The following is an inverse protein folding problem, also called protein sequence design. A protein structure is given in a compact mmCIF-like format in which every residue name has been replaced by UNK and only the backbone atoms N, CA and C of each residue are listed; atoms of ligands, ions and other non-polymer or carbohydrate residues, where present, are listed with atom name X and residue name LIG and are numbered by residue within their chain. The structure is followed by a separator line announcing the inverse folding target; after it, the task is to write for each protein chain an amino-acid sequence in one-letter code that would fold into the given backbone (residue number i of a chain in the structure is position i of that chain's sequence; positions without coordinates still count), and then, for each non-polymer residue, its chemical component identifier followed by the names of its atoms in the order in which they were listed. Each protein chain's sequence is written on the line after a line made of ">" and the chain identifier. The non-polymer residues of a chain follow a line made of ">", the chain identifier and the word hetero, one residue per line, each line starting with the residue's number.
data_IF_605479012216
#
_entry.id   IF_605479012216
#
_cell.length_a   1.000
_cell.length_b   1.000
_cell.length_c   1.000
_cell.angle_alpha   90.00
_cell.angle_beta   90.00
_cell.angle_gamma   90.00
#
_symmetry.space_group_name_H-M   'P 1'
#
loop_
_entity.id
_entity.type
_entity.pdbx_description
1 polymer ?
#
# COMPACT_ATOMS: atom_id res chain seq x y z
N UNK A 1 16.14 8.71 19.53
CA UNK A 1 14.70 7.98 19.11
C UNK A 1 14.85 6.89 18.19
N UNK A 2 15.29 5.65 18.41
CA UNK A 2 15.12 4.82 17.76
C UNK A 2 13.49 4.60 17.67
N UNK A 3 12.89 4.50 16.50
CA UNK A 3 11.11 4.09 16.31
C UNK A 3 11.36 3.97 15.01
N UNK A 4 11.71 2.38 14.02
CA UNK A 4 11.06 2.31 13.28
C UNK A 4 9.30 2.12 12.67
N UNK A 5 9.16 3.20 12.44
CA UNK A 5 7.59 3.37 12.21
C UNK A 5 7.75 2.53 11.01
N UNK A 6 6.75 1.57 11.16
CA UNK A 6 6.35 -0.12 10.52
C UNK A 6 5.03 -0.10 10.16
N UNK A 7 4.33 0.57 9.26
CA UNK A 7 2.61 0.35 8.92
C UNK A 7 2.08 -0.82 8.45
N UNK A 8 0.90 -1.65 8.99
CA UNK A 8 0.79 -2.74 8.58
C UNK A 8 -0.64 -2.08 8.07
N UNK A 9 -1.58 -3.41 6.97
CA UNK A 9 -2.31 -2.74 6.70
C UNK A 9 -2.82 -4.51 6.45
N UNK A 10 -4.04 -4.55 6.77
CA UNK A 10 -4.42 -6.28 6.56
C UNK A 10 -5.73 -6.43 6.24
N UNK A 11 -6.29 -7.05 5.32
CA UNK A 11 -7.38 -7.14 4.24
C UNK A 11 -7.55 -7.95 3.01
N UNK A 12 -8.79 -8.34 2.91
CA UNK A 12 -8.92 -8.96 1.88
C UNK A 12 -9.01 -8.21 0.81
N UNK A 13 -8.09 -9.30 -0.53
CA UNK A 13 -7.81 -8.56 -1.87
C UNK A 13 -8.15 -9.49 -3.21
N UNK A 14 -9.08 -9.33 -3.51
CA UNK A 14 -9.17 -10.47 -4.76
C UNK A 14 -9.63 -12.03 -3.91
N UNK A 15 -10.22 -11.70 -3.29
CA UNK A 15 -10.63 -12.97 -2.15
C UNK A 15 -9.47 -14.03 -1.71
N UNK A 16 -8.49 -12.61 -1.28
CA UNK A 16 -7.42 -13.37 -0.29
C UNK A 16 -7.08 -12.60 0.81
N UNK A 17 -6.91 -13.04 1.76
CA UNK A 17 -6.45 -12.03 3.23
C UNK A 17 -4.88 -12.31 3.09
N UNK A 18 -4.79 -10.80 2.72
CA UNK A 18 -3.21 -10.22 2.72
C UNK A 18 -3.56 -9.38 3.93
N UNK A 19 -1.89 -8.85 3.71
CA UNK A 19 -1.18 -8.22 4.83
C UNK A 19 -0.38 -7.49 4.02
N UNK A 20 0.14 -6.15 3.97
CA UNK A 20 0.97 -5.20 3.35
C UNK A 20 1.69 -4.26 4.68
N UNK A 21 3.30 -4.43 4.74
CA UNK A 21 4.40 -3.92 5.93
C UNK A 21 5.01 -2.98 4.79
N UNK A 22 4.78 -1.48 5.45
CA UNK A 22 5.72 -0.51 5.11
C UNK A 22 6.46 -0.34 5.83
N UNK A 23 8.11 -0.24 5.31
CA UNK A 23 9.30 0.23 6.17
C UNK A 23 9.45 1.28 5.54
N UNK A 24 10.21 2.29 6.56
CA UNK A 24 10.56 4.08 6.41
C UNK A 24 11.56 3.83 5.02
N UNK A 25 11.89 2.92 4.88
CA UNK A 25 13.58 3.29 4.40
C UNK A 25 12.92 2.98 2.21
N UNK A 26 11.11 2.91 1.94
CA UNK A 26 10.94 2.61 0.97
C UNK A 26 10.29 1.53 0.60
N UNK A 27 10.55 0.17 1.38
CA UNK A 27 10.41 -0.96 1.14
C UNK A 27 8.85 -1.51 1.71
N UNK A 28 8.25 -2.24 0.65
CA UNK A 28 7.18 -2.58 0.68
C UNK A 28 6.67 -3.93 0.80
N UNK A 29 6.60 -5.07 2.08
CA UNK A 29 6.27 -6.39 1.34
C UNK A 29 4.95 -6.26 1.61
N UNK A 30 4.34 -7.91 0.89
CA UNK A 30 2.96 -8.26 1.14
C UNK A 30 3.23 -9.77 0.82
N UNK A 31 2.16 -10.02 2.14
CA UNK A 31 2.07 -11.29 2.63
C UNK A 31 0.29 -11.53 2.54
N UNK A 32 0.39 -13.11 1.54
CA UNK A 32 -0.96 -13.82 1.41
C UNK A 32 -1.24 -15.12 1.98
N UNK A 33 -1.96 -15.22 2.28
CA UNK A 33 -2.91 -16.65 3.00
C UNK A 33 -2.87 -17.40 2.02
N UNK A 34 -2.06 -18.56 1.68
CA UNK A 34 -2.29 -19.52 0.97
C UNK A 34 -3.32 -20.53 1.68
N UNK A 35 -4.66 -20.75 1.30
CA UNK A 35 -5.48 -21.47 0.94
C UNK A 35 -6.12 -20.81 2.17
N UNK A 36 -8.04 -20.96 2.43
CA UNK A 36 -9.00 -20.44 3.02
C UNK A 36 -8.81 -20.30 4.65
N UNK A 37 -9.10 -18.83 5.57
CA UNK A 37 -8.52 -18.94 6.43
C UNK A 37 -9.03 -19.66 7.88
N UNK A 38 -9.97 -20.58 7.73
CA UNK A 38 -10.17 -21.52 8.44
C UNK A 38 -9.67 -22.99 8.46
N UNK A 39 -8.59 -22.79 7.00
CA UNK A 39 -7.60 -24.01 7.06
C UNK A 39 -6.75 -23.96 8.36
N UNK A 40 -6.83 -24.88 8.89
CA UNK A 40 -5.50 -24.76 10.23
C UNK A 40 -3.94 -25.07 9.60
N UNK A 41 -4.23 -25.66 8.38
CA UNK A 41 -2.86 -25.65 7.45
C UNK A 41 -2.44 -24.09 6.78
N UNK A 42 -3.50 -23.34 6.93
CA UNK A 42 -2.92 -22.39 6.15
C UNK A 42 -1.80 -21.58 6.31
N UNK A 43 -1.28 -21.14 5.24
CA UNK A 43 0.47 -20.77 5.34
C UNK A 43 0.59 -19.42 4.84
N UNK A 44 1.25 -18.42 5.43
CA UNK A 44 1.33 -17.05 4.83
C UNK A 44 2.71 -17.24 4.00
N UNK A 45 2.74 -16.91 2.48
CA UNK A 45 3.08 -16.69 1.81
C UNK A 45 3.53 -15.10 1.54
N UNK A 46 4.88 -14.72 1.40
CA UNK A 46 5.36 -13.66 0.96
C UNK A 46 5.44 -13.67 -0.68
N UNK A 47 4.27 -12.41 -1.19
CA UNK A 47 3.96 -12.32 -2.63
C UNK A 47 4.91 -11.38 -3.23
N UNK A 48 5.30 -10.44 -2.46
CA UNK A 48 5.85 -9.15 -2.73
C UNK A 48 7.07 -8.97 -2.01
N UNK A 49 8.30 -8.49 -2.25
CA UNK A 49 9.34 -7.57 -1.76
C UNK A 49 9.85 -6.49 -2.56
N UNK A 50 9.98 -5.33 -2.24
CA UNK A 50 9.60 -4.23 -3.03
C UNK A 50 10.37 -3.07 -2.74
N UNK A 51 11.42 -2.33 -3.03
CA UNK A 51 11.82 -1.13 -2.85
C UNK A 51 11.16 -0.36 -4.12
N UNK A 52 10.69 0.78 -3.41
CA UNK A 52 9.61 2.23 -4.30
C UNK A 52 10.95 3.44 -4.70
N UNK A 53 12.09 3.55 -3.42
CA UNK A 53 13.01 4.61 -3.88
C UNK A 53 12.93 4.97 -5.27
N UNK A 54 12.78 4.13 -6.26
CA UNK A 54 13.23 4.77 -7.73
C UNK A 54 11.71 4.91 -8.27
N UNK A 55 10.91 4.54 -8.20
CA UNK A 55 9.54 4.84 -8.30
C UNK A 55 9.37 6.00 -7.81
N UNK A 56 9.40 6.32 -6.80
CA UNK A 56 9.12 7.65 -6.30
C UNK A 56 10.55 8.56 -6.86
N UNK A 57 11.25 8.10 -6.77
CA UNK A 57 12.41 9.75 -7.59
C UNK A 57 12.08 9.36 -9.01
N UNK A 58 11.38 8.60 -10.10
CA UNK A 58 10.60 8.76 -11.02
C UNK A 58 9.83 9.47 -11.20
N UNK A 59 8.55 9.84 -10.51
CA UNK A 59 7.42 10.65 -10.12
C UNK A 59 7.95 11.98 -9.93
N UNK A 60 9.01 12.62 -9.27
CA UNK A 60 8.94 13.74 -8.96
C UNK A 60 8.83 13.51 -7.07
N UNK A 61 8.89 12.67 -6.54
CA UNK A 61 8.36 12.07 -5.37
C UNK A 61 9.18 11.84 -4.09
N UNK A 62 10.43 12.42 -4.92
CA UNK A 62 11.82 11.96 -3.56
C UNK A 62 11.61 12.41 -2.07
N UNK A 63 11.88 11.65 -1.53
CA UNK A 63 12.15 11.79 -0.08
C UNK A 63 10.60 11.90 0.85
N UNK A 64 9.17 11.82 -0.39
CA UNK A 64 7.73 11.30 0.16
C UNK A 64 7.81 10.19 0.45
N UNK A 65 8.92 9.25 0.70
CA UNK A 65 8.85 7.70 1.24
C UNK A 65 9.01 7.80 2.48
N UNK A 66 9.47 8.56 3.17
CA UNK A 66 9.90 8.68 4.50
C UNK A 66 8.35 9.34 5.03
N UNK A 67 7.78 9.77 4.12
CA UNK A 67 6.51 10.55 4.77
C UNK A 67 4.79 10.28 4.34
N UNK A 68 5.06 8.25 4.10
CA UNK A 68 4.21 7.66 4.39
C UNK A 68 3.56 7.14 5.25
N UNK A 69 2.52 7.58 5.47
CA UNK A 69 1.55 7.58 7.08
C UNK A 69 0.28 6.93 6.81
N UNK A 70 0.39 6.20 5.82
CA UNK A 70 -0.71 4.65 5.62
C UNK A 70 -0.53 4.13 4.25
N UNK A 71 -0.92 2.63 4.63
CA UNK A 71 -0.49 2.15 3.44
C UNK A 71 -1.87 1.04 3.26
N UNK A 72 -2.16 0.68 2.12
CA UNK A 72 -3.48 -0.25 1.97
C UNK A 72 -3.22 -0.93 0.80
N UNK A 73 -4.19 -1.97 0.68
CA UNK A 73 -4.43 -3.28 -0.20
C UNK A 73 -5.78 -2.64 -1.40
N UNK A 74 -5.30 -2.77 -2.34
CA UNK A 74 -6.61 -2.51 -3.45
C UNK A 74 -7.40 -3.82 -3.39
N UNK A 75 -8.93 -3.51 -2.94
CA UNK A 75 -9.87 -5.31 -2.87
C UNK A 75 -9.93 -5.73 -3.93
N UNK A 76 -9.77 -5.34 -5.14
CA UNK A 76 -10.10 -6.48 -6.43
C UNK A 76 -8.76 -6.82 -6.84
N UNK A 77 -7.71 -5.98 -6.69
CA UNK A 77 -6.42 -6.85 -7.13
C UNK A 77 -5.02 -6.65 -6.00
N UNK A 78 -4.41 -7.94 -5.46
CA UNK A 78 -3.85 -7.51 -4.54
C UNK A 78 -2.22 -7.41 -4.82
N UNK A 79 -2.21 -6.84 -6.44
CA UNK A 79 -1.22 -6.49 -7.06
C UNK A 79 -0.83 -5.04 -6.58
N UNK A 80 -1.84 -4.29 -6.40
CA UNK A 80 -1.96 -2.72 -5.93
C UNK A 80 -2.12 -2.28 -4.57
N UNK A 81 -1.18 -1.84 -4.40
CA UNK A 81 -1.07 -0.76 -3.01
C UNK A 81 -1.57 0.50 -2.92
N UNK A 82 -1.70 1.13 -1.90
CA UNK A 82 -2.30 2.33 -1.88
C UNK A 82 -1.17 3.20 -0.74
N UNK A 83 -0.66 4.38 -1.33
CA UNK A 83 0.26 5.15 -0.02
C UNK A 83 -0.44 5.99 0.06
N UNK A 84 -0.38 6.97 1.28
CA UNK A 84 -1.07 8.10 1.59
C UNK A 84 0.44 8.77 2.25
N UNK A 85 0.73 9.77 1.90
CA UNK A 85 1.55 10.70 2.24
C UNK A 85 1.37 11.72 2.06
N UNK A 86 1.60 13.39 3.23
CA UNK A 86 1.33 14.49 3.25
C UNK A 86 0.30 15.08 2.34
N UNK A 87 -0.61 14.90 2.61
CA UNK A 87 -2.04 15.14 1.73
C UNK A 87 -2.05 14.34 0.18
N UNK A 88 -1.36 13.27 0.31
CA UNK A 88 -0.95 13.14 -1.59
C UNK A 88 -1.54 11.26 -1.30
N UNK A 89 -2.38 10.36 -2.14
CA UNK A 89 -2.67 9.40 -2.38
C UNK A 89 -2.04 8.99 -3.70
N UNK A 90 -0.96 7.99 -3.44
CA UNK A 90 -0.81 7.33 -4.69
C UNK A 90 -1.11 5.76 -4.87
N UNK A 91 -1.47 5.12 -6.32
CA UNK A 91 -1.26 3.50 -6.16
C UNK A 91 -0.43 3.26 -6.69
N UNK A 92 0.56 2.25 -6.19
CA UNK A 92 1.86 1.37 -6.80
C UNK A 92 1.07 0.03 -7.18
N UNK A 93 1.80 -0.41 -8.48
CA UNK A 93 1.41 -1.49 -8.93
C UNK A 93 2.76 -2.41 -8.83
N UNK A 94 2.74 -3.26 -7.59
CA UNK A 94 3.91 -4.15 -7.37
C UNK A 94 3.98 -5.17 -8.63
N UNK A 95 3.52 -5.60 -9.61
CA UNK A 95 3.91 -6.63 -10.41
C UNK A 95 4.37 -5.76 -11.59
N UNK A 96 3.65 -4.26 -12.25
CA UNK A 96 4.13 -3.67 -13.13
C UNK A 96 5.08 -2.55 -12.66
N UNK A 97 5.66 -2.56 -11.56
CA UNK A 97 6.32 -1.23 -11.38
C UNK A 97 6.16 0.16 -11.53
N UNK A 98 4.88 0.58 -11.76
CA UNK A 98 4.11 1.86 -12.11
C UNK A 98 3.50 2.24 -10.54
N UNK A 99 3.37 3.41 -11.10
CA UNK A 99 3.26 4.44 -9.64
C UNK A 99 2.17 5.44 -10.30
N UNK A 100 1.09 5.43 -9.74
CA UNK A 100 0.11 6.51 -10.23
C UNK A 100 -0.83 7.11 -9.05
N UNK A 101 -0.63 8.61 -9.69
CA UNK A 101 -0.93 9.53 -8.65
C UNK A 101 -2.67 9.70 -8.63
N UNK A 102 -3.39 9.51 -7.77
CA UNK A 102 -4.30 9.57 -7.46
C UNK A 102 -5.43 10.65 -7.43
N UNK A 103 -4.59 11.16 -6.02
CA UNK A 103 -5.03 12.95 -5.77
C UNK A 103 -4.63 13.46 -4.20
N UNK A 104 -4.67 14.71 -4.54
CA UNK A 104 -4.06 15.83 -3.38
C UNK A 104 -5.54 16.15 -2.38
N UNK A 105 -5.19 15.86 -1.22
CA UNK A 105 -6.19 16.34 -0.08
C UNK A 105 -5.30 16.62 0.78
N UNK A 106 -6.14 17.63 1.11
CA UNK A 106 -5.72 18.58 2.59
C UNK A 106 -5.54 17.65 3.53
N UNK A 107 -5.15 17.20 4.62
CA UNK A 107 -5.30 16.19 5.88
C UNK A 107 -6.34 16.95 6.73
N UNK A 108 -6.79 18.18 6.62
CA UNK A 108 -7.84 18.83 7.30
C UNK A 108 -9.39 18.65 6.75
N UNK A 109 -9.15 17.96 5.94
CA UNK A 109 -10.70 18.06 5.20
C UNK A 109 -11.64 16.64 5.32
N UNK A 110 -10.86 15.49 5.83
CA UNK A 110 -11.74 13.93 6.10
C UNK A 110 -11.06 13.31 6.80
N UNK A 111 -11.72 12.47 7.18
CA UNK A 111 -11.47 11.36 8.06
C UNK A 111 -11.44 10.38 7.01
N UNK A 112 -9.94 10.16 6.43
CA UNK A 112 -10.22 8.71 5.15
C UNK A 112 -9.98 7.39 5.99
N UNK A 113 -11.13 6.93 5.97
CA UNK A 113 -10.77 5.18 6.19
C UNK A 113 -10.15 4.79 4.39
N UNK A 114 -8.97 4.15 5.00
CA UNK A 114 -8.44 3.36 3.59
C UNK A 114 -9.07 2.36 2.92
N UNK A 115 -10.56 2.18 3.22
CA UNK A 115 -11.18 1.45 2.91
C UNK A 115 -12.14 2.14 1.22
N UNK A 116 -11.77 3.47 1.75
CA UNK A 116 -13.10 3.75 0.85
C UNK A 116 -11.67 3.88 -0.47
N UNK A 117 -11.10 4.09 -1.03
CA UNK A 117 -9.96 4.61 -1.49
C UNK A 117 -10.32 3.99 -3.16
N UNK A 118 -10.10 2.86 -2.95
CA UNK A 118 -10.89 1.93 -4.23
C UNK A 118 -11.91 2.46 -4.97
N UNK A 119 -12.93 3.17 -3.99
CA UNK A 119 -14.79 3.31 -4.55
C UNK A 119 -14.22 5.37 -5.69
N UNK A 120 -12.95 5.48 -5.66
CA UNK A 120 -12.88 6.76 -5.79
C UNK A 120 -12.60 6.71 -7.47
N UNK A 121 -13.26 8.11 -8.19
CA UNK A 121 -12.86 7.80 -9.66
C UNK A 121 -11.40 8.31 -9.62
N UNK A 122 -10.58 7.05 -10.28
CA UNK A 122 -9.67 7.53 -11.02
C UNK A 122 -9.48 8.74 -11.69
N UNK A 123 -8.79 9.52 -11.32
CA UNK A 123 -7.85 11.05 -12.56
C UNK A 123 -7.97 10.36 -13.20
N UNK A 124 -8.51 10.31 -14.82
CA UNK A 124 -7.99 10.02 -16.18
C UNK A 124 -6.87 11.05 -16.26
#
# INVERSE_FOLDING_TARGET
>A
MDGSNLWINIGISGGVLCYTMWYRDGQVTMWCLESNIRNPDAVWVRKYDARLTEAFKKNSLSGLEFAVMYVDIYPANPHIVYLKMNGTIVSYDLEKNVMEFLYEIRDEDYLFFAYEWHQWPRLL
#
